data_IF_763483531457
#
_entry.id   IF_763483531457
#
_cell.length_a   1.000
_cell.length_b   1.000
_cell.length_c   1.000
_cell.angle_alpha   90.00
_cell.angle_beta   90.00
_cell.angle_gamma   90.00
#
_symmetry.space_group_name_H-M   'P 1'
#
loop_
_entity.id
_entity.type
_entity.pdbx_description
1 polymer ?
#
# COMPACT_ATOMS: atom_id res chain seq x y z
N UNK A 1 26.06 -6.40 -6.84
CA UNK A 1 26.38 -5.17 -6.94
C UNK A 1 26.28 -3.90 -8.46
N UNK A 2 26.53 -3.06 -8.56
CA UNK A 2 25.84 -2.40 -9.57
C UNK A 2 26.72 -2.52 -11.19
N UNK A 3 27.89 -3.48 -10.70
CA UNK A 3 28.36 -3.94 -11.89
C UNK A 3 27.42 -5.50 -12.01
N UNK A 4 26.55 -5.07 -12.18
CA UNK A 4 26.18 -7.11 -12.69
C UNK A 4 25.20 -6.59 -13.62
N UNK A 5 25.13 -8.06 -15.12
CA UNK A 5 24.07 -7.36 -15.74
C UNK A 5 22.63 -7.66 -15.43
N UNK A 6 21.98 -7.48 -14.19
CA UNK A 6 21.00 -7.45 -13.39
C UNK A 6 21.16 -7.74 -12.27
N UNK A 7 19.78 -6.95 -11.68
CA UNK A 7 19.76 -6.08 -10.04
C UNK A 7 18.30 -7.11 -9.99
N UNK A 8 18.26 -7.73 -8.45
CA UNK A 8 16.77 -8.91 -8.05
C UNK A 8 16.73 -7.71 -6.73
N UNK A 9 15.19 -7.72 -6.54
CA UNK A 9 15.03 -6.89 -5.36
C UNK A 9 13.60 -7.74 -4.86
N UNK A 10 13.13 -7.76 -3.81
CA UNK A 10 12.26 -8.57 -3.39
C UNK A 10 10.59 -7.59 -3.17
N UNK A 11 9.63 -7.94 -4.23
CA UNK A 11 8.74 -7.26 -4.67
C UNK A 11 8.16 -6.19 -3.38
N UNK A 12 7.99 -7.10 -2.18
CA UNK A 12 7.16 -6.37 -0.62
C UNK A 12 8.39 -5.44 0.21
N UNK A 13 9.54 -6.06 -0.13
CA UNK A 13 10.27 -4.76 0.29
C UNK A 13 10.33 -3.60 -0.16
N UNK A 14 10.64 -3.94 -1.93
CA UNK A 14 10.39 -2.72 -2.79
C UNK A 14 9.35 -1.87 -2.67
N UNK A 15 8.25 -2.45 -2.67
CA UNK A 15 6.88 -1.79 -2.55
C UNK A 15 6.88 -0.64 -0.88
N UNK A 16 7.71 -1.62 0.49
CA UNK A 16 7.34 -1.11 1.81
C UNK A 16 6.08 -1.40 2.45
N UNK A 17 5.74 -2.88 2.03
CA UNK A 17 4.90 -3.59 2.81
C UNK A 17 5.19 -4.02 4.19
N UNK A 18 6.33 -4.46 4.18
CA UNK A 18 6.99 -4.92 5.19
C UNK A 18 7.93 -3.84 5.78
N UNK A 19 7.96 -3.50 6.55
CA UNK A 19 8.66 -2.49 7.55
C UNK A 19 9.95 -2.96 8.85
N UNK A 20 9.24 -4.34 8.84
CA UNK A 20 10.30 -4.08 10.23
C UNK A 20 12.05 -4.72 9.37
N UNK A 21 11.78 -5.44 8.14
CA UNK A 21 13.05 -5.74 7.84
C UNK A 21 13.63 -4.25 6.68
N UNK A 22 15.36 -4.16 6.87
CA UNK A 22 15.58 -3.12 6.09
C UNK A 22 17.09 -3.28 6.16
N UNK A 23 17.44 -3.96 5.01
CA UNK A 23 18.98 -4.68 4.75
C UNK A 23 19.54 -3.69 4.38
N UNK A 24 20.73 -3.20 4.34
CA UNK A 24 21.61 -1.83 3.77
C UNK A 24 21.59 -1.76 2.10
N UNK A 25 21.34 -2.67 1.52
CA UNK A 25 21.25 -2.77 -0.04
C UNK A 25 19.34 -2.65 -0.68
N UNK A 26 18.89 -1.77 0.33
CA UNK A 26 17.56 -2.12 0.11
C UNK A 26 16.66 -0.93 -0.36
N UNK A 27 16.36 -0.34 -1.52
CA UNK A 27 15.80 0.99 -1.98
C UNK A 27 14.33 0.56 -2.10
N UNK A 28 13.53 1.27 -1.13
CA UNK A 28 12.27 1.87 -1.05
C UNK A 28 11.58 2.48 -1.96
N UNK A 29 10.71 1.90 -2.74
CA UNK A 29 10.35 2.62 -3.51
C UNK A 29 8.66 3.56 -3.39
N UNK A 30 7.83 2.88 -2.97
CA UNK A 30 7.17 3.11 -2.13
C UNK A 30 6.75 2.66 -0.32
N UNK A 31 5.75 3.75 0.10
CA UNK A 31 5.78 2.69 1.41
C UNK A 31 4.30 2.90 1.51
N UNK A 32 3.76 1.38 0.94
CA UNK A 32 2.87 0.86 0.92
C UNK A 32 2.18 0.31 2.03
N UNK A 33 2.72 0.54 2.85
CA UNK A 33 1.66 0.12 4.62
C UNK A 33 1.08 0.99 4.77
N UNK A 34 1.87 2.53 4.59
CA UNK A 34 1.15 3.91 5.06
C UNK A 34 -0.16 3.86 4.43
N UNK A 35 0.15 3.65 2.72
CA UNK A 35 -1.23 4.07 2.01
C UNK A 35 -2.22 3.15 1.98
N UNK A 36 -1.80 1.71 2.58
CA UNK A 36 -3.19 0.73 3.05
C UNK A 36 -3.39 1.14 4.18
N UNK A 37 -3.22 1.78 5.25
CA UNK A 37 -3.47 2.14 6.59
C UNK A 37 -4.16 3.59 6.08
N UNK A 38 -4.31 4.34 5.37
CA UNK A 38 -4.09 5.16 5.23
C UNK A 38 -5.88 5.30 4.41
N UNK A 39 -5.83 4.15 3.47
CA UNK A 39 -7.16 3.94 2.83
C UNK A 39 -8.46 3.21 3.58
N UNK A 40 -7.31 2.20 4.68
CA UNK A 40 -8.50 1.43 5.77
C UNK A 40 -8.94 3.06 6.38
N UNK A 41 -8.31 3.42 6.95
CA UNK A 41 -8.85 4.97 7.69
C UNK A 41 -10.28 5.43 7.06
N UNK A 42 -9.45 5.50 6.07
CA UNK A 42 -10.76 6.32 5.27
C UNK A 42 -11.84 5.62 4.83
N UNK A 43 -11.63 4.44 4.87
CA UNK A 43 -13.29 3.58 4.25
C UNK A 43 -13.56 3.58 5.64
N UNK A 44 -13.40 3.11 6.91
CA UNK A 44 -13.92 3.05 7.88
C UNK A 44 -14.03 4.19 8.15
N UNK A 45 -14.11 5.41 7.98
CA UNK A 45 -14.37 6.90 8.18
C UNK A 45 -15.74 7.08 7.08
N UNK A 46 -15.68 6.64 6.07
CA UNK A 46 -16.80 6.80 5.19
C UNK A 46 -17.89 6.26 5.60
N UNK A 47 -17.44 4.50 5.93
CA UNK A 47 -18.55 3.56 6.38
C UNK A 47 -19.61 4.11 7.78
N UNK A 48 -18.48 5.12 8.94
CA UNK A 48 -19.28 5.46 10.11
C UNK A 48 -20.00 6.77 10.02
N UNK A 49 -19.22 7.61 8.90
CA UNK A 49 -20.62 8.58 7.97
C UNK A 49 -21.79 8.25 7.05
N UNK A 50 -21.66 7.18 6.63
CA UNK A 50 -22.65 6.47 5.68
C UNK A 50 -22.40 7.32 4.63
N UNK A 51 -21.41 7.65 4.11
CA UNK A 51 -21.05 8.16 2.64
C UNK A 51 -20.19 7.14 1.96
N UNK A 52 -20.16 6.03 2.36
CA UNK A 52 -20.21 4.14 1.71
C UNK A 52 -21.10 3.25 2.25
N UNK A 53 -22.34 2.80 1.52
CA UNK A 53 -21.79 2.51 -0.14
C UNK A 53 -22.78 3.81 -0.12
N UNK A 54 -22.47 4.86 -1.54
CA UNK A 54 -23.36 5.66 -2.19
C UNK A 54 -24.62 5.24 -2.79
N UNK A 55 -24.78 6.27 -3.29
CA UNK A 55 -25.73 5.91 -4.72
C UNK A 55 -25.33 5.34 -5.58
N UNK A 56 -24.14 5.80 -5.96
CA UNK A 56 -23.18 5.20 -7.45
C UNK A 56 -22.76 4.14 -7.46
N UNK A 57 -22.84 3.50 -5.67
CA UNK A 57 -22.25 1.88 -5.14
C UNK A 57 -23.06 0.94 -4.85
N UNK A 58 -24.11 1.45 -4.71
CA UNK A 58 -25.86 0.63 -4.82
C UNK A 58 -26.34 0.73 -5.71
N UNK A 59 -26.81 -0.86 -5.95
CA UNK A 59 -27.64 -1.07 -6.76
C UNK A 59 -29.18 -0.70 -6.20
N UNK A 60 -29.93 0.07 -7.29
CA UNK A 60 -31.21 0.70 -6.96
C UNK A 60 -32.36 -0.71 -7.17
N UNK A 61 -33.19 -1.19 -5.72
CA UNK A 61 -33.86 -1.95 -6.42
C UNK A 61 -35.60 -1.08 -6.94
#
# INVERSE_FOLDING_TARGET
GPDCDGQVLVLHDLLGITMDFSPRFLRRYLNLAEEIDGAIKTYCADVRSGDFPNDEESYTS
#
